data_IF_941793450508
#
_entry.id   IF_941793450508
#
_cell.length_a   1.000
_cell.length_b   1.000
_cell.length_c   1.000
_cell.angle_alpha   90.00
_cell.angle_beta   90.00
_cell.angle_gamma   90.00
#
_symmetry.space_group_name_H-M   'P 1'
#
loop_
_entity.id
_entity.type
_entity.pdbx_description
1 polymer ?
#
# COMPACT_ATOMS: atom_id res chain seq x y z
N UNK A 1 -22.84 -32.74 -28.02
CA UNK A 1 -22.31 -32.56 -26.70
C UNK A 1 -21.68 -31.72 -26.62
N UNK A 2 -22.05 -30.43 -26.54
CA UNK A 2 -21.31 -29.21 -26.10
C UNK A 2 -20.91 -29.20 -25.16
N UNK A 3 -19.32 -29.13 -24.81
CA UNK A 3 -19.28 -28.90 -23.37
C UNK A 3 -18.63 -27.66 -23.26
N UNK A 4 -19.30 -26.73 -22.57
CA UNK A 4 -19.27 -25.68 -22.21
C UNK A 4 -18.21 -25.05 -21.10
N UNK A 5 -16.97 -25.44 -21.47
CA UNK A 5 -15.69 -24.73 -20.80
C UNK A 5 -16.33 -23.43 -19.81
N UNK A 6 -16.80 -23.92 -18.84
CA UNK A 6 -16.60 -22.36 -18.09
C UNK A 6 -15.42 -21.97 -17.69
N UNK A 7 -14.90 -20.76 -18.29
CA UNK A 7 -13.77 -20.20 -17.85
C UNK A 7 -13.51 -20.14 -16.36
N UNK A 8 -12.38 -20.11 -15.19
CA UNK A 8 -12.50 -20.15 -13.56
C UNK A 8 -12.56 -18.52 -14.24
N UNK A 9 -14.06 -17.85 -13.38
CA UNK A 9 -13.91 -16.71 -12.67
C UNK A 9 -13.03 -16.64 -11.46
N UNK A 10 -11.57 -15.80 -12.06
CA UNK A 10 -11.14 -15.01 -11.45
C UNK A 10 -11.37 -13.92 -10.35
N UNK A 11 -11.83 -14.84 -8.76
CA UNK A 11 -11.66 -13.66 -8.28
C UNK A 11 -11.11 -12.33 -7.97
N UNK A 12 -11.30 -11.07 -8.45
CA UNK A 12 -10.99 -10.00 -7.99
C UNK A 12 -10.14 -10.01 -6.74
N UNK A 13 -8.76 -9.75 -6.78
CA UNK A 13 -7.94 -9.44 -5.97
C UNK A 13 -8.50 -8.42 -4.59
N UNK A 14 -8.65 -7.11 -5.37
CA UNK A 14 -9.07 -6.46 -4.18
C UNK A 14 -10.79 -6.08 -4.83
N UNK A 15 -11.74 -6.40 -3.88
CA UNK A 15 -12.69 -6.00 -3.64
C UNK A 15 -13.23 -4.91 -3.12
N UNK A 16 -14.27 -4.01 -3.40
CA UNK A 16 -14.51 -2.68 -2.54
C UNK A 16 -16.19 -2.85 -2.80
N UNK A 17 -17.15 -3.18 -2.03
CA UNK A 17 -18.71 -3.34 -2.24
C UNK A 17 -19.32 -2.61 -0.88
N UNK A 18 -20.21 -1.47 -2.15
CA UNK A 18 -20.88 -0.43 -1.26
C UNK A 18 -20.46 0.29 0.25
N UNK A 19 -18.71 0.93 -0.39
CA UNK A 19 -18.20 1.69 1.00
C UNK A 19 -18.38 2.94 1.29
N UNK A 20 -19.12 3.53 2.10
CA UNK A 20 -19.23 4.80 2.19
C UNK A 20 -18.26 5.16 3.31
N UNK A 21 -17.99 6.47 3.49
CA UNK A 21 -17.47 7.42 4.50
C UNK A 21 -17.70 8.72 5.63
N UNK A 22 -18.17 8.67 6.49
CA UNK A 22 -18.43 9.62 6.63
C UNK A 22 -17.42 10.92 7.36
N UNK A 23 -17.54 11.81 7.58
CA UNK A 23 -16.23 13.16 8.56
C UNK A 23 -17.92 14.18 8.97
N UNK A 24 -18.00 13.50 10.21
CA UNK A 24 -19.58 14.06 10.84
C UNK A 24 -20.32 14.06 10.00
N UNK A 25 -20.94 15.37 9.26
CA UNK A 25 -22.09 15.60 8.28
C UNK A 25 -21.40 15.45 7.28
N UNK A 26 -20.03 15.16 6.74
CA UNK A 26 -19.99 15.39 5.12
C UNK A 26 -19.60 13.72 4.83
N UNK A 27 -20.28 13.36 3.73
CA UNK A 27 -20.18 12.13 2.98
C UNK A 27 -19.07 12.37 2.71
N UNK A 28 -18.27 11.26 2.27
CA UNK A 28 -16.67 11.31 1.37
C UNK A 28 -16.34 10.48 0.85
N UNK A 29 -17.43 9.91 1.18
CA UNK A 29 -17.29 8.14 -0.03
C UNK A 29 -18.89 8.02 0.29
N UNK A 30 -19.62 7.34 -0.66
CA UNK A 30 -21.35 7.20 -1.23
C UNK A 30 -21.17 5.83 -2.11
N UNK A 31 -21.48 4.99 -1.29
CA UNK A 31 -21.46 3.46 -1.54
C UNK A 31 -21.04 3.02 -2.92
N UNK A 32 -19.18 3.22 -2.80
CA UNK A 32 -18.74 2.95 -3.68
C UNK A 32 -18.03 1.92 -3.85
N UNK A 33 -18.84 1.28 -5.28
CA UNK A 33 -17.97 -0.62 -5.46
C UNK A 33 -17.15 -0.34 -7.02
N UNK A 34 -16.08 -1.13 -6.72
CA UNK A 34 -14.98 -1.29 -7.42
C UNK A 34 -14.37 -2.48 -7.39
N UNK A 35 -13.89 -3.46 -8.11
CA UNK A 35 -13.17 -4.65 -8.27
C UNK A 35 -11.49 -4.28 -8.95
N UNK A 36 -10.78 -5.00 -8.65
CA UNK A 36 -9.37 -4.63 -8.97
C UNK A 36 -8.68 -6.09 -8.93
N UNK A 37 -8.59 -6.34 -10.12
CA UNK A 37 -7.78 -7.48 -10.53
C UNK A 37 -6.32 -7.69 -10.13
N UNK A 38 -5.59 -8.85 -10.30
CA UNK A 38 -4.18 -8.87 -9.33
C UNK A 38 -3.42 -8.88 -10.75
N UNK A 39 -2.88 -7.53 -10.59
CA UNK A 39 -1.47 -7.10 -11.22
C UNK A 39 -2.21 -6.13 -12.18
N UNK A 40 -3.51 -5.64 -11.86
CA UNK A 40 -3.97 -4.49 -12.43
C UNK A 40 -3.55 -3.01 -12.05
N UNK A 41 -3.04 -2.43 -13.31
CA UNK A 41 -3.01 -0.57 -12.59
C UNK A 41 -4.16 -0.03 -12.69
N UNK A 42 -4.85 0.49 -11.47
CA UNK A 42 -6.10 1.32 -11.28
C UNK A 42 -5.66 3.21 -11.28
N UNK A 43 -6.17 4.05 -12.00
CA UNK A 43 -5.46 4.82 -11.71
C UNK A 43 -7.14 5.63 -11.00
N UNK A 44 -7.03 6.54 -9.90
CA UNK A 44 -8.07 7.40 -9.43
C UNK A 44 -7.83 8.82 -10.04
N UNK A 45 -8.90 9.66 -10.65
CA UNK A 45 -9.05 10.67 -11.28
C UNK A 45 -10.39 11.80 -10.59
N UNK A 46 -9.83 12.86 -10.39
CA UNK A 46 -11.09 13.63 -9.83
C UNK A 46 -10.52 14.71 -9.39
N UNK A 47 -11.66 15.61 -9.07
CA UNK A 47 -11.43 17.02 -8.21
C UNK A 47 -10.96 16.80 -6.88
N UNK A 48 -9.83 18.05 -6.37
CA UNK A 48 -9.82 17.82 -4.78
C UNK A 48 -10.77 17.92 -3.59
N UNK A 49 -10.58 16.88 -2.45
CA UNK A 49 -11.96 16.82 -2.09
C UNK A 49 -12.64 15.53 -2.54
N UNK A 50 -12.47 15.02 -3.41
CA UNK A 50 -13.67 14.12 -4.18
C UNK A 50 -13.31 12.82 -3.47
N UNK A 51 -12.62 12.41 -2.64
CA UNK A 51 -12.60 11.14 -1.72
C UNK A 51 -11.72 10.24 -2.16
N UNK A 52 -10.68 10.36 -3.23
CA UNK A 52 -9.68 9.36 -3.78
C UNK A 52 -8.76 9.01 -2.68
N UNK A 53 -7.53 10.46 -1.76
CA UNK A 53 -7.16 9.94 -0.69
C UNK A 53 -8.37 9.03 0.42
N UNK A 54 -9.55 9.55 0.49
CA UNK A 54 -10.14 8.53 1.33
C UNK A 54 -10.45 6.94 1.04
N UNK A 55 -10.91 7.11 0.07
CA UNK A 55 -10.62 5.75 -0.64
C UNK A 55 -9.52 4.57 -0.74
N UNK A 56 -8.40 5.35 -0.45
CA UNK A 56 -7.33 4.41 -0.43
C UNK A 56 -7.00 4.56 0.70
N UNK A 57 -7.31 5.14 1.98
CA UNK A 57 -7.07 5.16 3.20
C UNK A 57 -8.05 4.25 3.83
N UNK A 58 -8.87 3.75 3.15
CA UNK A 58 -10.05 2.69 3.82
C UNK A 58 -9.61 1.47 3.06
N UNK A 59 -8.96 0.91 2.02
CA UNK A 59 -8.34 0.18 1.67
C UNK A 59 -7.55 -0.36 2.47
N UNK A 60 -6.61 0.63 2.80
CA UNK A 60 -5.60 0.13 4.34
C UNK A 60 -6.05 -0.07 5.61
N UNK A 61 -6.58 -0.08 5.90
CA UNK A 61 -7.78 1.10 7.07
C UNK A 61 -6.72 2.03 8.09
N UNK A 62 -6.34 2.95 7.25
CA UNK A 62 -5.52 3.81 7.83
C UNK A 62 -7.17 4.85 8.13
N UNK A 63 -8.22 4.59 7.28
CA UNK A 63 -9.71 5.14 7.69
C UNK A 63 -10.43 3.87 7.89
N UNK A 64 -11.43 4.19 8.56
CA UNK A 64 -12.50 3.38 8.68
C UNK A 64 -13.83 3.54 8.67
N UNK A 65 -14.36 2.63 7.13
CA UNK A 65 -15.47 3.27 6.52
C UNK A 65 -16.91 2.80 7.52
N UNK A 66 -17.90 3.58 7.83
CA UNK A 66 -18.89 3.00 8.25
C UNK A 66 -20.25 2.29 7.31
N UNK A 67 -20.30 2.31 6.57
CA UNK A 67 -20.59 0.63 5.86
C UNK A 67 -20.08 0.39 4.41
N UNK A 68 -20.57 -0.63 3.94
CA UNK A 68 -20.03 -1.64 2.62
C UNK A 68 -19.20 -2.56 3.67
N UNK A 69 -18.10 -3.17 2.76
CA UNK A 69 -17.43 -4.34 2.66
C UNK A 69 -15.83 -3.63 1.83
N UNK A 70 -14.91 -4.30 2.46
CA UNK A 70 -13.73 -4.19 1.68
C UNK A 70 -12.80 -5.76 1.66
N UNK A 71 -12.67 -6.28 0.45
CA UNK A 71 -12.04 -7.93 0.51
C UNK A 71 -10.66 -7.36 0.20
N UNK A 72 -9.87 -8.88 0.23
CA UNK A 72 -8.32 -8.35 -0.27
C UNK A 72 -8.08 -10.16 -0.38
N UNK A 73 -7.61 -10.55 -1.71
CA UNK A 73 -7.65 -11.91 -2.03
C UNK A 73 -8.40 -12.34 -1.02
N UNK A 74 -9.80 -12.52 -0.96
CA UNK A 74 -11.21 -13.11 -0.69
C UNK A 74 -11.57 -12.84 1.28
N UNK A 75 -10.40 -12.22 1.77
CA UNK A 75 -10.57 -11.73 3.09
C UNK A 75 -10.85 -10.74 3.78
N UNK A 76 -12.34 -10.65 4.58
CA UNK A 76 -12.54 -9.32 4.73
C UNK A 76 -11.32 -8.46 5.46
N UNK A 77 -11.12 -7.21 5.36
CA UNK A 77 -10.70 -6.27 6.01
C UNK A 77 -11.34 -5.94 6.76
N UNK A 78 -11.11 -6.10 7.82
CA UNK A 78 -12.30 -5.58 9.23
C UNK A 78 -11.42 -5.31 10.66
N UNK A 79 -10.19 -5.18 10.26
CA UNK A 79 -9.29 -5.06 11.64
C UNK A 79 -9.30 -6.04 12.35
N UNK A 80 -10.21 -7.43 12.40
CA UNK A 80 -9.79 -8.59 12.99
C UNK A 80 -8.31 -9.21 12.59
N UNK A 81 -7.52 -10.05 13.26
CA UNK A 81 -6.38 -10.29 13.41
C UNK A 81 -5.95 -11.04 11.91
N UNK A 82 -6.72 -11.94 10.83
CA UNK A 82 -6.60 -12.32 9.75
C UNK A 82 -6.77 -11.01 8.92
N UNK A 83 -7.57 -10.19 8.82
CA UNK A 83 -7.98 -8.93 8.00
C UNK A 83 -6.42 -8.02 7.86
N UNK A 84 -6.18 -7.52 9.07
CA UNK A 84 -4.62 -7.25 9.49
C UNK A 84 -3.61 -8.23 8.98
N UNK A 85 -3.39 -9.13 8.77
CA UNK A 85 -2.34 -10.36 8.32
C UNK A 85 -2.34 -10.23 6.47
N UNK A 86 -3.30 -9.74 6.23
CA UNK A 86 -3.61 -10.06 4.34
C UNK A 86 -2.98 -8.55 4.52
N UNK A 87 -3.50 -7.17 4.98
CA UNK A 87 -3.17 -5.88 4.85
C UNK A 87 -1.72 -5.78 5.06
N UNK A 88 -1.19 -6.13 5.89
CA UNK A 88 0.54 -6.07 6.38
C UNK A 88 1.63 -7.02 4.75
N UNK A 89 0.54 -7.60 4.41
CA UNK A 89 1.23 -8.77 3.72
C UNK A 89 0.96 -8.70 2.04
N UNK A 90 0.04 -8.10 1.56
CA UNK A 90 -0.19 -7.31 0.31
C UNK A 90 -0.60 -5.78 0.45
N UNK A 91 -0.47 -5.31 0.84
CA UNK A 91 -0.62 -3.30 0.95
C UNK A 91 0.38 -2.89 1.40
N UNK A 92 1.31 -2.33 0.16
CA UNK A 92 1.94 -1.30 0.45
C UNK A 92 1.32 0.27 0.12
N UNK A 93 1.79 1.24 1.11
CA UNK A 93 1.26 2.71 0.97
C UNK A 93 2.21 3.62 0.82
N UNK A 94 2.41 4.64 -0.68
CA UNK A 94 3.17 5.66 -0.59
C UNK A 94 2.68 6.91 -0.21
N UNK A 95 2.68 7.81 0.43
CA UNK A 95 2.40 8.78 0.76
C UNK A 95 2.73 10.08 -0.14
N UNK A 96 1.95 11.19 -0.28
CA UNK A 96 2.29 11.96 -0.82
C UNK A 96 3.63 12.91 -0.48
N UNK A 97 3.41 12.95 0.84
CA UNK A 97 4.96 13.63 1.42
C UNK A 97 6.00 12.54 2.27
N UNK A 98 5.62 11.39 1.19
CA UNK A 98 6.93 10.27 1.28
C UNK A 98 7.39 10.24 2.84
N UNK A 99 6.85 10.57 3.85
CA UNK A 99 6.89 10.10 5.42
C UNK A 99 8.04 9.53 5.71
N UNK A 100 9.63 10.06 5.14
CA UNK A 100 10.90 9.22 5.36
C UNK A 100 10.93 9.67 7.09
N UNK A 101 11.92 9.15 8.05
CA UNK A 101 12.45 9.45 9.11
C UNK A 101 13.47 10.31 8.48
N UNK A 102 13.35 11.95 9.22
CA UNK A 102 14.33 12.57 8.74
C UNK A 102 15.66 12.16 9.32
N UNK A 103 15.75 11.70 10.40
CA UNK A 103 17.23 11.31 11.30
C UNK A 103 17.42 10.45 11.10
N UNK A 104 17.00 9.07 9.84
CA UNK A 104 17.75 7.57 9.87
C UNK A 104 18.13 8.72 8.25
N UNK A 105 19.14 7.41 8.19
CA UNK A 105 19.82 7.52 6.69
C UNK A 105 19.03 6.66 5.74
N UNK A 106 18.69 6.94 4.76
CA UNK A 106 18.38 6.27 3.40
C UNK A 106 17.98 4.59 3.81
N UNK A 107 19.68 4.21 3.88
CA UNK A 107 19.06 2.37 4.33
C UNK A 107 18.76 2.37 5.50
N UNK A 108 18.69 2.84 6.77
CA UNK A 108 17.92 2.46 7.79
C UNK A 108 16.54 3.06 7.63
N UNK A 109 15.87 3.58 6.89
CA UNK A 109 15.09 4.02 6.49
C UNK A 109 13.64 2.44 6.03
N UNK A 110 15.02 2.11 5.28
CA UNK A 110 14.39 0.56 4.80
C UNK A 110 14.40 -0.57 5.54
N UNK A 111 15.77 -0.35 6.28
CA UNK A 111 16.26 -1.89 6.84
C UNK A 111 14.80 -1.61 8.37
N UNK A 112 14.51 -0.56 8.79
CA UNK A 112 13.41 -0.17 9.80
C UNK A 112 12.49 -1.20 9.97
N UNK A 113 11.44 -1.40 8.98
CA UNK A 113 10.20 -2.73 8.54
C UNK A 113 10.73 -3.59 9.09
N UNK A 114 11.89 -4.40 8.08
CA UNK A 114 12.48 -5.68 8.05
C UNK A 114 13.37 -6.09 9.42
N UNK A 115 13.54 -5.19 10.07
CA UNK A 115 14.14 -5.37 11.44
C UNK A 115 13.51 -5.41 12.64
N UNK A 116 12.42 -4.60 12.58
CA UNK A 116 11.49 -4.31 13.97
C UNK A 116 10.18 -5.34 13.26
N UNK A 117 9.47 -5.19 12.35
CA UNK A 117 8.36 -6.26 11.99
C UNK A 117 8.88 -7.60 12.38
N UNK A 118 9.51 -7.65 11.25
CA UNK A 118 9.58 -9.22 10.65
C UNK A 118 10.75 -9.78 11.39
N UNK A 119 11.69 -8.64 12.65
CA UNK A 119 12.70 -9.62 12.85
C UNK A 119 13.61 -10.19 12.50
N UNK A 120 14.07 -9.61 10.84
CA UNK A 120 15.29 -10.00 10.38
C UNK A 120 16.04 -9.54 11.28
N UNK A 121 17.51 -10.25 10.60
CA UNK A 121 18.97 -9.99 10.62
C UNK A 121 19.03 -9.27 10.14
N UNK A 122 19.60 -8.08 10.67
CA UNK A 122 20.73 -7.00 10.24
C UNK A 122 21.26 -6.91 8.85
N UNK A 123 21.77 -8.04 8.60
CA UNK A 123 22.26 -8.22 7.49
C UNK A 123 21.93 -8.66 6.17
N UNK A 124 20.70 -9.24 6.31
CA UNK A 124 19.39 -9.47 5.62
C UNK A 124 18.86 -8.62 5.36
N UNK A 125 18.44 -7.79 6.01
CA UNK A 125 17.71 -6.10 6.19
C UNK A 125 18.70 -5.52 5.22
N UNK A 126 19.51 -5.34 5.20
CA UNK A 126 20.26 -4.73 4.30
C UNK A 126 20.83 -4.78 3.40
N UNK A 127 20.68 -6.17 2.77
CA UNK A 127 21.02 -6.69 1.25
C UNK A 127 19.59 -6.52 0.67
N UNK A 128 18.87 -6.32 1.38
CA UNK A 128 17.35 -6.46 0.83
C UNK A 128 16.82 -5.10 0.60
N UNK A 129 16.82 -4.18 1.07
CA UNK A 129 17.61 -2.69 1.70
C UNK A 129 17.64 -2.03 0.42
N UNK A 130 19.54 -2.72 0.12
CA UNK A 130 20.21 -2.50 -1.13
C UNK A 130 19.56 -2.77 -2.31
N UNK A 131 18.84 -3.86 -2.41
CA UNK A 131 18.25 -4.73 -3.42
C UNK A 131 17.03 -3.59 -4.08
N UNK A 132 16.34 -4.08 -3.22
CA UNK A 132 15.18 -2.47 -3.35
C UNK A 132 15.65 -0.69 -3.85
N UNK A 133 16.77 -0.27 -3.43
CA UNK A 133 17.47 0.73 -3.80
C UNK A 133 17.95 0.87 -5.09
N UNK A 134 18.82 -0.51 -5.69
CA UNK A 134 19.08 -0.44 -6.83
C UNK A 134 17.52 -0.89 -7.99
N UNK A 135 16.79 -1.58 -7.74
CA UNK A 135 15.28 -1.24 -8.21
C UNK A 135 15.02 0.08 -8.84
N UNK A 136 15.11 0.79 -7.97
CA UNK A 136 14.70 2.03 -7.82
C UNK A 136 15.64 3.07 -8.73
N UNK A 137 16.88 2.13 -8.60
CA UNK A 137 18.12 3.23 -9.24
C UNK A 137 18.78 4.36 -8.85
N UNK A 138 19.13 4.02 -7.55
CA UNK A 138 19.39 4.82 -6.26
C UNK A 138 20.13 4.29 -5.20
N UNK A 139 20.83 3.33 -5.70
CA UNK A 139 21.73 2.50 -4.49
C UNK A 139 22.85 3.72 -3.74
N UNK A 140 23.52 4.22 -4.91
CA UNK A 140 24.34 5.27 -4.40
C UNK A 140 24.07 6.57 -2.84
N UNK A 141 22.81 6.52 -2.71
CA UNK A 141 22.33 7.50 -1.78
C UNK A 141 22.39 6.67 -0.56
N UNK A 142 21.98 5.48 -0.39
CA UNK A 142 22.02 4.64 0.91
C UNK A 142 22.52 5.37 2.12
N UNK A 143 23.91 5.95 1.96
CA UNK A 143 23.94 6.80 3.28
C UNK A 143 23.55 8.36 3.76
N UNK A 144 22.91 8.64 2.91
CA UNK A 144 22.50 9.96 2.94
C UNK A 144 21.30 9.76 4.11
N UNK A 145 20.85 11.47 4.16
CA UNK A 145 19.83 11.64 5.04
C UNK A 145 18.48 11.93 3.96
N UNK A 146 17.32 11.98 4.75
CA UNK A 146 16.01 12.65 3.00
C UNK A 146 16.17 13.99 2.69
N UNK A 147 17.01 14.48 4.00
CA UNK A 147 17.24 15.99 3.37
C UNK A 147 17.93 16.58 2.54
N UNK A 148 19.32 15.45 2.15
CA UNK A 148 19.70 15.32 1.16
C UNK A 148 19.26 15.09 -0.19
N UNK A 149 18.53 14.30 -0.40
CA UNK A 149 17.64 14.15 -1.71
C UNK A 149 16.78 15.08 -2.32
N UNK A 150 16.55 15.00 -3.94
CA UNK A 150 15.62 15.62 -4.13
C UNK A 150 14.24 15.03 -3.94
N UNK A 151 13.00 15.55 -4.08
CA UNK A 151 11.58 15.14 -3.86
C UNK A 151 11.85 13.88 -4.67
N UNK A 152 12.28 13.89 -6.12
CA UNK A 152 12.45 12.79 -7.09
C UNK A 152 12.65 11.67 -6.33
N UNK A 153 14.06 11.38 -5.65
CA UNK A 153 14.89 10.34 -5.27
C UNK A 153 14.09 10.32 -3.36
N UNK A 154 13.57 11.26 -3.45
CA UNK A 154 12.91 10.82 -1.81
C UNK A 154 11.68 9.99 -2.25
N UNK A 155 11.04 10.04 -3.32
CA UNK A 155 9.89 9.36 -3.44
C UNK A 155 10.47 7.99 -3.95
N UNK A 156 11.37 7.95 -4.69
CA UNK A 156 11.98 6.91 -5.18
C UNK A 156 12.69 5.69 -4.01
N UNK A 157 12.90 6.63 -2.79
CA UNK A 157 12.85 5.97 -1.48
C UNK A 157 11.70 5.12 -0.54
N UNK A 158 11.04 5.85 -0.80
CA UNK A 158 9.37 5.75 -0.32
C UNK A 158 9.13 4.34 -1.32
N UNK A 159 8.86 4.67 -2.47
CA UNK A 159 8.56 3.03 -2.92
C UNK A 159 9.62 2.13 -2.88
N UNK A 160 10.40 2.03 -2.66
CA UNK A 160 11.97 0.78 -2.41
C UNK A 160 10.91 0.74 -0.95
N UNK A 161 10.60 1.63 0.22
CA UNK A 161 10.76 1.22 1.33
C UNK A 161 9.17 0.71 1.24
N UNK A 162 8.12 0.83 0.68
CA UNK A 162 6.99 0.17 0.22
C UNK A 162 6.28 -1.14 -0.47
N UNK A 163 7.83 -1.47 -1.37
CA UNK A 163 7.83 -2.49 -2.18
C UNK A 163 9.11 -3.93 -1.09
N UNK A 164 9.70 -3.34 -0.21
CA UNK A 164 10.52 -3.84 1.13
C UNK A 164 9.36 -4.91 1.97
N UNK A 165 8.42 -4.37 1.82
CA UNK A 165 6.76 -4.99 2.83
C UNK A 165 6.61 -6.31 2.38
N UNK A 166 7.21 -6.97 0.91
CA UNK A 166 6.69 -8.18 0.09
C UNK A 166 7.95 -9.05 0.57
#
# INVERSE_FOLDING_TARGET
>A
MTVTMSQPVTQPFIQIRDVSKYFGQFCALDAVSLDIELGQKLVICGPSGSGKSTLIRCINQLEHHEAGEIRIDGIVVDGSPTGRAVLHNNVGMVFQQFNLFPHLTILENLMLGPVRARRMAEADARDLAMHYLERVRIPEQFSKYPAQLSGGQQQRVAIARALDIY
#
